data_IF_884983872342
#
_entry.id   IF_884983872342
#
_cell.length_a   1.000
_cell.length_b   1.000
_cell.length_c   1.000
_cell.angle_alpha   90.00
_cell.angle_beta   90.00
_cell.angle_gamma   90.00
#
_symmetry.space_group_name_H-M   'P 1'
#
loop_
_entity.id
_entity.type
_entity.pdbx_description
1 polymer ?
#
# COMPACT_ATOMS: atom_id res chain seq x y z
N UNK A 1 -9.43 2.47 -11.75
CA UNK A 1 -9.08 2.10 -10.46
C UNK A 1 -8.56 2.58 -9.85
N UNK A 2 -8.60 3.30 -8.68
CA UNK A 2 -8.01 3.91 -7.27
C UNK A 2 -8.22 3.14 -6.32
N UNK A 3 -6.68 2.96 -5.86
CA UNK A 3 -6.19 1.86 -5.43
C UNK A 3 -5.69 2.74 -3.70
N UNK A 4 -6.38 2.67 -2.47
CA UNK A 4 -5.49 3.25 -1.19
C UNK A 4 -5.03 2.40 -0.40
N UNK A 5 -3.44 2.47 -0.15
CA UNK A 5 -2.58 1.73 0.86
C UNK A 5 -2.87 2.33 2.01
N UNK A 6 -2.92 1.47 3.42
CA UNK A 6 -3.10 1.64 4.13
C UNK A 6 -2.23 1.20 5.28
N UNK A 7 -1.17 1.88 5.92
CA UNK A 7 -0.21 1.07 7.06
C UNK A 7 -0.41 2.12 8.30
N UNK A 8 0.30 1.82 9.38
CA UNK A 8 0.09 2.53 10.49
C UNK A 8 0.88 4.26 10.01
N UNK A 9 2.17 4.26 10.21
CA UNK A 9 2.20 5.86 9.82
C UNK A 9 2.46 6.17 8.50
N UNK A 10 2.45 5.84 7.82
CA UNK A 10 2.88 6.09 5.99
C UNK A 10 4.17 6.42 5.47
N UNK A 11 4.66 5.60 6.58
CA UNK A 11 6.36 5.71 6.20
C UNK A 11 7.25 5.06 5.21
N UNK A 12 6.86 3.67 5.72
CA UNK A 12 7.34 2.03 5.34
C UNK A 12 6.21 1.43 4.04
N UNK A 13 5.70 0.79 4.70
CA UNK A 13 4.95 -0.45 3.84
C UNK A 13 4.00 0.19 2.87
N UNK A 14 3.21 1.05 3.21
CA UNK A 14 2.34 1.60 2.28
C UNK A 14 2.89 2.69 1.39
N UNK A 15 4.00 3.21 1.56
CA UNK A 15 4.76 4.14 0.51
C UNK A 15 5.28 3.50 -0.57
N UNK A 16 5.58 1.99 -0.22
CA UNK A 16 6.41 1.12 -0.82
C UNK A 16 5.27 0.56 -2.03
N UNK A 17 4.20 0.08 -1.20
CA UNK A 17 3.30 -0.37 -1.87
C UNK A 17 2.69 0.58 -2.86
N UNK A 18 2.20 1.80 -2.57
CA UNK A 18 1.91 2.77 -3.59
C UNK A 18 2.88 2.55 -4.68
N UNK A 19 4.10 3.11 -4.23
CA UNK A 19 5.66 2.72 -5.68
C UNK A 19 5.88 2.08 -6.74
N UNK A 20 5.27 0.65 -5.82
CA UNK A 20 5.51 -0.45 -6.66
C UNK A 20 4.24 -0.59 -7.57
N UNK A 21 2.62 -0.41 -7.07
CA UNK A 21 1.63 -0.50 -7.84
C UNK A 21 1.62 0.96 -9.04
N UNK A 22 2.09 2.12 -8.80
CA UNK A 22 2.47 2.64 -9.77
C UNK A 22 3.06 2.20 -10.74
N UNK A 23 4.81 1.60 -10.45
CA UNK A 23 5.33 0.80 -11.55
C UNK A 23 5.24 0.16 -12.56
N UNK A 24 4.21 -0.92 -11.66
CA UNK A 24 4.17 -2.09 -12.37
C UNK A 24 2.98 -2.16 -13.04
N UNK A 25 1.93 -0.77 -12.28
CA UNK A 25 0.72 -0.82 -13.00
C UNK A 25 0.76 -0.40 -14.74
N UNK A 26 1.82 0.80 -14.97
CA UNK A 26 2.05 1.25 -16.15
C UNK A 26 2.76 0.14 -17.02
N UNK A 27 3.95 -0.70 -16.45
CA UNK A 27 4.65 -1.83 -17.11
C UNK A 27 3.43 -2.58 -17.88
N UNK A 28 2.46 -2.68 -17.23
CA UNK A 28 1.56 -3.97 -17.25
C UNK A 28 -0.17 -3.47 -18.07
N UNK A 29 0.09 -2.16 -18.32
CA UNK A 29 -0.98 -1.33 -19.05
C UNK A 29 -2.21 -1.75 -18.01
N UNK A 30 -1.85 -1.60 -17.17
CA UNK A 30 -3.34 -1.65 -16.10
C UNK A 30 -3.63 0.16 -15.39
N UNK A 31 -5.40 0.28 -15.85
CA UNK A 31 -6.13 1.73 -15.55
C UNK A 31 -5.85 1.31 -14.13
N UNK A 32 -4.99 1.80 -13.07
CA UNK A 32 -4.80 1.89 -11.52
C UNK A 32 -4.01 2.98 -11.31
N UNK A 33 -4.80 3.81 -10.64
CA UNK A 33 -4.00 5.05 -9.56
C UNK A 33 -3.79 4.52 -8.21
N UNK A 34 -3.14 5.38 -7.56
CA UNK A 34 -2.87 4.67 -6.24
C UNK A 34 -2.41 6.14 -5.59
N UNK A 35 -3.06 5.75 -4.29
CA UNK A 35 -2.86 6.60 -2.74
C UNK A 35 -2.47 5.94 -1.83
N UNK A 36 -1.93 6.31 -0.68
CA UNK A 36 -1.50 5.73 0.90
C UNK A 36 -1.63 6.60 2.30
N UNK A 37 -1.90 6.03 3.05
CA UNK A 37 -2.20 6.80 4.09
C UNK A 37 -2.10 6.45 5.11
N UNK A 38 -1.87 6.68 6.59
CA UNK A 38 -2.06 6.16 8.08
C UNK A 38 -2.83 6.13 8.33
N UNK A 39 -3.15 5.22 9.47
CA UNK A 39 -4.21 5.20 10.75
C UNK A 39 -3.58 6.35 11.79
N UNK A 40 -2.66 6.27 12.20
CA UNK A 40 -2.09 7.06 12.76
C UNK A 40 -0.55 7.51 12.55
N UNK A 41 -0.79 8.86 11.28
CA UNK A 41 0.00 9.65 10.74
C UNK A 41 0.06 10.78 10.81
N UNK A 42 1.13 11.82 11.06
CA UNK A 42 1.76 12.94 10.89
C UNK A 42 1.31 13.30 9.40
N UNK A 43 1.15 14.74 9.29
CA UNK A 43 1.09 15.03 8.17
C UNK A 43 2.68 15.40 7.35
N UNK A 44 3.43 14.97 6.11
CA UNK A 44 4.38 15.54 5.81
C UNK A 44 5.93 14.68 6.69
N UNK A 45 5.51 13.37 6.90
CA UNK A 45 6.93 12.68 6.87
C UNK A 45 7.41 12.47 5.64
N UNK A 46 9.06 12.33 5.74
CA UNK A 46 9.59 11.58 4.81
C UNK A 46 9.33 9.47 4.63
N UNK A 47 9.47 9.20 3.54
CA UNK A 47 9.66 7.56 3.79
C UNK A 47 11.14 7.31 4.31
N UNK A 48 10.93 6.24 5.48
CA UNK A 48 12.15 6.02 5.95
C UNK A 48 13.13 5.87 4.41
N UNK A 49 14.76 5.99 5.12
CA UNK A 49 15.46 5.97 4.07
C UNK A 49 15.58 4.40 3.73
N UNK A 50 15.45 3.70 4.21
CA UNK A 50 15.54 1.94 4.10
C UNK A 50 13.92 1.59 3.31
N UNK A 51 13.56 2.05 3.18
CA UNK A 51 12.03 2.18 2.15
C UNK A 51 12.49 2.43 0.75
N UNK A 52 12.98 3.59 0.48
CA UNK A 52 13.59 4.35 -0.64
C UNK A 52 14.45 3.52 -1.21
N UNK A 53 15.16 2.86 -0.10
CA UNK A 53 16.26 2.24 -1.27
C UNK A 53 15.94 0.61 -1.42
N UNK A 54 15.07 -0.06 -0.49
CA UNK A 54 14.63 -1.36 -1.09
C UNK A 54 13.72 -0.71 -1.92
N UNK A 55 12.75 -0.07 -2.48
CA UNK A 55 12.00 0.04 -3.74
C UNK A 55 12.57 0.42 -4.85
N UNK A 56 13.98 1.13 -4.77
CA UNK A 56 14.54 2.10 -5.68
C UNK A 56 14.37 1.80 -7.02
N UNK A 57 14.95 0.35 -7.50
CA UNK A 57 15.17 -0.52 -8.43
C UNK A 57 13.62 -0.59 -9.14
N UNK A 58 12.76 -0.01 -8.59
CA UNK A 58 11.38 -0.19 -9.32
C UNK A 58 10.76 0.85 -9.02
N UNK A 59 10.61 1.73 -8.14
CA UNK A 59 9.73 3.16 -8.18
C UNK A 59 10.80 4.37 -7.12
N UNK A 60 11.00 5.23 -7.63
CA UNK A 60 11.24 6.59 -6.53
C UNK A 60 10.50 6.90 -5.55
N UNK A 61 10.29 6.29 -4.51
CA UNK A 61 9.20 6.85 -3.54
C UNK A 61 9.91 8.28 -2.21
N UNK A 62 10.85 8.71 -3.00
CA UNK A 62 11.55 9.74 -2.05
C UNK A 62 10.82 11.38 -2.10
N UNK A 63 9.89 11.34 -2.34
CA UNK A 63 8.82 12.50 -2.66
C UNK A 63 7.94 12.20 -2.05
N UNK A 64 7.78 11.19 -1.58
CA UNK A 64 6.22 10.77 -1.09
C UNK A 64 6.66 11.57 0.71
N UNK A 65 5.22 12.10 1.36
CA UNK A 65 4.96 12.85 2.47
C UNK A 65 3.93 11.79 2.81
N UNK A 66 4.46 11.41 3.94
CA UNK A 66 3.37 10.97 5.12
C UNK A 66 1.94 11.78 4.93
N UNK A 67 0.56 11.14 5.29
CA UNK A 67 -0.83 11.37 5.75
C UNK A 67 -1.81 10.93 6.05
N UNK A 68 -2.38 11.31 7.81
CA UNK A 68 -3.16 10.72 7.89
C UNK A 68 -4.65 9.99 6.91
N UNK A 69 -5.35 9.10 7.34
CA UNK A 69 -6.50 8.76 6.64
C UNK A 69 -7.62 9.76 6.65
N UNK A 70 -8.31 9.95 5.46
CA UNK A 70 -9.69 10.81 5.55
C UNK A 70 -10.93 9.93 5.03
N UNK A 71 -11.56 10.78 5.03
CA UNK A 71 -13.35 10.48 4.60
C UNK A 71 -12.91 10.19 3.37
N UNK A 72 -12.82 11.53 3.17
CA UNK A 72 -12.54 11.81 1.69
C UNK A 72 -11.38 10.69 0.45
N UNK A 73 -10.44 10.35 1.31
CA UNK A 73 -9.75 9.51 0.64
C UNK A 73 -10.42 7.70 0.50
N UNK A 74 -11.06 7.48 1.46
CA UNK A 74 -11.81 6.42 1.47
C UNK A 74 -13.18 6.22 0.30
N UNK A 75 -13.71 7.64 0.41
CA UNK A 75 -15.18 7.67 -0.71
C UNK A 75 -14.47 8.08 -2.10
N UNK A 76 -13.30 8.10 -2.38
CA UNK A 76 -12.28 8.41 -3.71
C UNK A 76 -11.98 7.17 -3.97
N UNK A 77 -12.30 6.16 -3.03
CA UNK A 77 -10.94 4.65 -3.27
C UNK A 77 -12.08 3.66 -3.80
N UNK A 78 -11.90 3.00 -4.86
CA UNK A 78 -12.50 1.62 -5.49
C UNK A 78 -12.09 0.42 -4.36
N UNK A 79 -10.66 0.63 -4.01
CA UNK A 79 -10.56 -0.72 -3.39
C UNK A 79 -9.41 -0.26 -2.28
N UNK A 80 -9.58 -0.75 -0.74
CA UNK A 80 -8.97 0.00 0.25
C UNK A 80 -7.98 -1.68 0.74
N UNK A 81 -6.75 -1.12 0.71
CA UNK A 81 -5.81 -2.64 1.21
C UNK A 81 -5.43 -1.76 2.19
N UNK A 82 -5.28 -2.55 3.70
CA UNK A 82 -4.58 -3.02 4.87
C UNK A 82 -3.22 -3.39 4.59
N UNK A 83 -2.15 -3.23 5.28
CA UNK A 83 -0.83 -3.83 5.24
C UNK A 83 -0.87 -5.21 6.06
N UNK A 84 -2.25 -4.97 6.89
CA UNK A 84 -2.26 -5.80 7.90
C UNK A 84 -3.86 -6.50 8.12
N UNK A 85 -3.95 -7.89 9.09
CA UNK A 85 -5.33 -7.61 9.42
C UNK A 85 -5.83 -6.73 10.75
N UNK A 86 -5.01 -6.08 11.16
CA UNK A 86 -5.03 -5.71 12.05
C UNK A 86 -5.90 -4.15 11.42
N UNK A 87 -5.12 -3.73 10.72
CA UNK A 87 -5.35 -2.49 9.68
C UNK A 87 -7.18 -2.52 9.04
N UNK A 88 -6.98 -3.92 8.21
CA UNK A 88 -8.72 -3.92 7.92
C UNK A 88 -9.38 -4.39 9.28
N UNK A 89 -9.08 -4.40 10.36
CA UNK A 89 -10.33 -4.57 11.37
C UNK A 89 -10.64 -2.63 11.73
N UNK A 90 -9.70 -2.53 12.09
CA UNK A 90 -9.49 -0.55 12.52
C UNK A 90 -10.18 -0.41 11.41
N UNK A 91 -10.21 -0.55 9.82
CA UNK A 91 -10.88 0.51 8.96
C UNK A 91 -12.23 0.18 8.79
N UNK A 92 -12.77 -1.41 8.59
CA UNK A 92 -14.36 -1.94 9.19
C UNK A 92 -15.17 -1.32 10.10
N UNK A 93 -14.06 -1.01 11.54
CA UNK A 93 -14.49 -0.58 12.44
C UNK A 93 -15.22 0.83 12.38
N UNK A 94 -13.87 1.81 11.46
CA UNK A 94 -14.31 3.01 11.16
C UNK A 94 -15.29 3.54 9.97
N UNK A 95 -15.17 2.43 8.81
CA UNK A 95 -15.99 2.55 7.95
C UNK A 95 -16.74 1.20 7.71
N UNK A 96 -17.51 0.72 8.27
CA UNK A 96 -18.47 0.19 7.99
C UNK A 96 -19.32 -0.24 6.76
N UNK A 97 -19.74 0.85 6.13
CA UNK A 97 -20.43 0.89 4.76
C UNK A 97 -19.34 0.96 3.64
N UNK A 98 -18.05 0.86 4.09
CA UNK A 98 -17.28 0.52 3.01
C UNK A 98 -16.89 -0.48 3.10
N UNK A 99 -17.70 -1.56 3.53
CA UNK A 99 -16.40 -3.14 3.51
C UNK A 99 -16.69 -3.63 2.40
N UNK A 100 -17.11 -3.58 1.83
CA UNK A 100 -16.77 -4.19 0.14
C UNK A 100 -16.00 -4.13 -0.48
N UNK A 101 -15.43 -2.77 -0.27
CA UNK A 101 -13.86 -2.34 -0.70
C UNK A 101 -12.38 -2.50 0.37
N UNK A 102 -13.34 -3.39 1.28
CA UNK A 102 -11.68 -3.30 2.27
C UNK A 102 -11.46 -5.22 2.72
N UNK A 103 -9.72 -4.68 2.04
CA UNK A 103 -9.36 -5.93 2.12
C UNK A 103 -7.85 -5.46 2.66
N UNK A 104 -6.79 -6.96 2.67
CA UNK A 104 -5.45 -7.05 3.40
C UNK A 104 -5.33 -6.83 2.33
N UNK A 105 -3.96 -6.53 1.33
CA UNK A 105 -2.97 -6.67 0.59
C UNK A 105 -2.67 -8.13 0.35
N UNK A 106 -2.47 -8.71 1.30
CA UNK A 106 -2.71 -10.22 1.27
C UNK A 106 -3.77 -11.13 0.14
N UNK A 107 -4.54 -10.79 0.89
CA UNK A 107 -5.80 -11.13 0.54
C UNK A 107 -6.38 -11.01 -1.72
N UNK A 108 -6.40 -9.36 -1.33
CA UNK A 108 -5.95 -8.99 -2.89
C UNK A 108 -4.73 -9.49 -3.80
N UNK A 109 -3.90 -10.23 -3.59
CA UNK A 109 -3.06 -10.84 -3.67
C UNK A 109 -2.85 -12.41 -4.05
N UNK A 110 -3.88 -12.49 -3.55
CA UNK A 110 -4.38 -14.31 -2.77
C UNK A 110 -3.79 -15.63 -2.18
N UNK A 111 -2.85 -14.66 -1.16
CA UNK A 111 -2.00 -14.99 -0.18
C UNK A 111 -3.13 -14.88 1.11
N UNK A 112 -2.30 -15.74 2.22
CA UNK A 112 -2.65 -15.13 3.62
C UNK A 112 -1.72 -14.38 4.22
N UNK A 113 -1.88 -14.04 5.47
CA UNK A 113 -0.96 -13.68 6.35
C UNK A 113 -0.81 -12.11 6.66
N UNK A 114 0.44 -11.37 7.00
CA UNK A 114 0.40 -10.31 7.22
C UNK A 114 1.95 -10.00 6.54
N UNK A 115 1.82 -8.18 6.01
CA UNK A 115 2.93 -7.48 5.82
C UNK A 115 4.01 -6.96 6.98
N UNK A 116 4.81 -7.74 7.37
CA UNK A 116 5.09 -7.09 9.12
C UNK A 116 5.47 -5.95 9.04
N UNK A 117 6.06 -5.21 9.88
CA UNK A 117 6.25 -3.70 9.97
C UNK A 117 7.94 -4.07 10.24
N UNK A 118 8.79 -3.49 9.12
CA UNK A 118 9.98 -3.63 9.04
C UNK A 118 10.57 -2.24 9.79
N UNK A 119 9.50 -1.27 10.32
CA UNK A 119 10.37 -0.14 11.20
C UNK A 119 11.42 -0.37 12.20
N UNK A 120 12.63 0.53 11.83
CA UNK A 120 13.18 -0.37 13.46
C UNK A 120 14.96 -1.38 13.12
N UNK A 121 13.84 -2.28 11.90
CA UNK A 121 14.92 -3.34 11.12
C UNK A 121 15.91 -2.67 10.33
N UNK A 122 16.67 -3.60 10.00
CA UNK A 122 18.34 -3.49 9.16
C UNK A 122 17.37 -3.40 7.94
N UNK A 123 18.26 -3.08 6.64
CA UNK A 123 17.95 -3.21 5.18
C UNK A 123 17.42 -4.17 5.11
N UNK A 124 18.46 -5.66 5.32
CA UNK A 124 17.55 -6.40 4.34
C UNK A 124 15.89 -6.94 5.05
N UNK A 125 16.04 -6.93 6.11
CA UNK A 125 14.05 -6.82 6.55
C UNK A 125 13.55 -5.81 5.63
N UNK A 126 13.96 -4.62 5.46
CA UNK A 126 13.07 -3.72 3.85
C UNK A 126 13.21 -4.35 2.98
N UNK A 127 14.21 -4.85 2.86
CA UNK A 127 14.47 -5.49 1.27
C UNK A 127 13.53 -6.88 1.65
N UNK A 128 12.93 -7.53 2.44
CA UNK A 128 12.46 -8.77 2.13
C UNK A 128 11.03 -8.34 2.17
N UNK A 129 10.59 -7.31 2.87
CA UNK A 129 9.36 -6.71 3.16
C UNK A 129 8.77 -6.22 1.32
N UNK A 130 9.71 -5.36 1.19
CA UNK A 130 9.75 -5.16 -0.48
C UNK A 130 9.19 -5.85 -1.38
N UNK A 131 10.15 -7.17 -1.66
CA UNK A 131 9.69 -8.26 -2.08
C UNK A 131 8.33 -8.75 -1.90
N UNK A 132 8.50 -9.00 -0.67
CA UNK A 132 6.65 -9.85 -0.29
C UNK A 132 5.55 -8.80 -0.88
N UNK A 133 5.18 -7.37 -0.80
CA UNK A 133 4.57 -6.60 -1.39
C UNK A 133 4.42 -6.25 -2.71
N UNK A 134 5.68 -6.31 -3.47
CA UNK A 134 5.67 -7.12 -5.06
C UNK A 134 5.20 -7.70 -5.52
N UNK A 135 5.37 -9.24 -4.86
CA UNK A 135 4.82 -10.33 -5.25
C UNK A 135 3.03 -9.91 -5.16
N UNK A 136 2.63 -9.83 -4.13
CA UNK A 136 1.32 -9.11 -4.11
C UNK A 136 1.04 -8.44 -4.83
N UNK A 137 1.26 -7.53 -4.98
CA UNK A 137 0.66 -6.64 -5.84
C UNK A 137 0.84 -6.64 -7.68
N UNK A 138 1.75 -7.90 -7.89
CA UNK A 138 2.06 -8.22 -8.87
C UNK A 138 0.39 -9.66 -9.27
N UNK A 139 0.64 -10.09 -8.35
CA UNK A 139 -0.48 -11.08 -8.43
C UNK A 139 -2.14 -9.98 -8.41
N UNK A 140 -2.21 -8.89 -7.44
CA UNK A 140 -3.44 -8.31 -7.51
C UNK A 140 -4.26 -7.37 -8.47
N UNK A 141 -2.57 -7.20 -9.76
CA UNK A 141 -2.89 -6.20 -10.69
C UNK A 141 -3.21 -7.47 -11.46
N UNK A 142 -2.90 -8.65 -11.58
CA UNK A 142 -3.52 -9.47 -12.70
C UNK A 142 -4.69 -9.78 -12.29
N UNK A 143 -6.01 -9.80 -11.51
CA UNK A 143 -7.27 -9.26 -11.51
C UNK A 143 -7.55 -7.92 -12.09
N UNK A 144 -6.83 -7.36 -12.10
CA UNK A 144 -7.53 -5.74 -12.86
C UNK A 144 -7.26 -5.38 -14.46
N UNK A 145 -8.81 -5.30 -14.95
CA UNK A 145 -8.64 -5.28 -16.71
C UNK A 145 -7.82 -4.29 -17.17
N UNK A 146 -6.85 -4.96 -18.26
CA UNK A 146 -6.53 -3.70 -18.77
C UNK A 146 -6.43 -2.38 -19.61
N UNK A 147 -6.12 -1.74 -19.39
CA UNK A 147 -5.97 -0.20 -20.08
C UNK A 147 -6.30 -0.54 -21.35
N UNK A 148 -7.83 0.70 -21.40
CA UNK A 148 -8.30 0.57 -22.93
C UNK A 148 -7.79 1.27 -23.73
#
# INVERSE_FOLDING_TARGET
MNILFVCTGNTCRSPMAEGITRALAVEKHKDVTTVSAGLFAAYGAKPTEQAVVAVRSIADISNHESRPLTMELVNAADLILGMTKDHKSVLLRQFPFEESKIKTISEWGGQDGDVTDPYGSDQTVYNQCAEQIYHLVEAGLASVPQKA
#
